data_IF_299959898034
#
_entry.id   IF_299959898034
#
_cell.length_a   1.000
_cell.length_b   1.000
_cell.length_c   1.000
_cell.angle_alpha   90.00
_cell.angle_beta   90.00
_cell.angle_gamma   90.00
#
_symmetry.space_group_name_H-M   'P 1'
#
loop_
_entity.id
_entity.type
_entity.pdbx_description
1 polymer ?
#
# COMPACT_ATOMS: atom_id res chain seq x y z
N UNK A 1 9.69 15.44 -0.30
CA UNK A 1 8.30 15.26 -0.83
C UNK A 1 7.28 15.82 0.02
N UNK A 2 6.22 16.03 -0.54
CA UNK A 2 5.44 16.76 0.78
C UNK A 2 4.29 16.30 1.44
N UNK A 3 4.08 15.40 2.93
CA UNK A 3 3.73 14.59 3.28
C UNK A 3 2.52 15.54 3.74
N UNK A 4 0.76 15.07 3.88
CA UNK A 4 0.09 15.67 4.38
C UNK A 4 -0.41 15.51 5.56
N UNK A 5 -1.64 15.91 6.51
CA UNK A 5 -2.15 15.35 7.49
C UNK A 5 -3.17 16.70 7.92
N UNK A 6 -4.42 15.83 8.05
CA UNK A 6 -5.95 16.30 8.16
C UNK A 6 -6.32 15.81 9.07
N UNK A 7 -7.52 16.69 10.02
CA UNK A 7 -8.21 15.81 11.35
C UNK A 7 -9.49 16.66 10.66
N UNK A 8 -10.28 15.72 11.50
CA UNK A 8 -12.02 16.42 11.87
C UNK A 8 -12.96 15.26 12.55
N UNK A 9 -14.06 15.89 11.96
CA UNK A 9 -15.09 14.99 12.40
C UNK A 9 -16.07 14.65 11.23
N UNK A 10 -16.77 13.33 11.37
CA UNK A 10 -17.31 12.82 10.11
C UNK A 10 -18.21 12.54 10.66
N UNK A 11 -19.51 13.07 10.01
CA UNK A 11 -21.07 12.82 9.80
C UNK A 11 -21.64 11.20 10.14
N UNK A 12 -20.84 10.75 9.38
CA UNK A 12 -21.45 9.12 8.81
C UNK A 12 -20.09 8.58 7.92
N UNK A 13 -20.55 7.39 7.63
CA UNK A 13 -19.42 6.54 6.43
C UNK A 13 -19.02 7.48 5.54
N UNK A 14 -20.46 7.70 4.84
CA UNK A 14 -20.53 8.55 3.51
C UNK A 14 -19.92 10.19 3.50
N UNK A 15 -19.61 10.52 4.58
CA UNK A 15 -19.17 11.70 4.87
C UNK A 15 -17.73 11.62 5.00
N UNK A 16 -17.42 10.74 5.97
CA UNK A 16 -16.08 10.27 5.81
C UNK A 16 -14.91 10.03 4.23
N UNK A 17 -16.10 8.93 3.55
CA UNK A 17 -15.54 8.37 1.92
C UNK A 17 -15.16 9.74 1.19
N UNK A 18 -16.34 10.97 1.12
CA UNK A 18 -16.10 12.40 0.26
C UNK A 18 -14.76 12.88 1.03
N UNK A 19 -14.94 13.04 1.92
CA UNK A 19 -13.68 13.49 2.97
C UNK A 19 -11.96 13.39 2.87
N UNK A 20 -12.15 11.76 2.32
CA UNK A 20 -10.87 10.83 2.54
C UNK A 20 -10.60 11.13 0.78
N UNK A 21 -11.64 11.25 0.03
CA UNK A 21 -11.37 11.47 -1.70
C UNK A 21 -10.81 12.61 -1.69
N UNK A 22 -11.26 13.95 -1.24
CA UNK A 22 -11.16 15.06 -1.17
C UNK A 22 -9.58 15.20 -0.54
N UNK A 23 -9.17 14.98 0.50
CA UNK A 23 -7.82 14.55 0.94
C UNK A 23 -6.93 14.20 -0.42
N UNK A 24 -6.88 12.83 -0.57
CA UNK A 24 -6.27 12.39 -1.62
C UNK A 24 -6.13 13.00 -3.07
N UNK A 25 -7.12 13.47 -3.62
CA UNK A 25 -7.18 14.58 -4.44
C UNK A 25 -6.50 15.42 -4.29
N UNK A 26 -7.00 16.20 -3.47
CA UNK A 26 -7.13 17.84 -3.53
C UNK A 26 -5.33 18.10 -2.99
N UNK A 27 -4.94 17.64 -1.86
CA UNK A 27 -3.40 17.62 -1.12
C UNK A 27 -2.40 16.38 -1.55
N UNK A 28 -3.04 15.51 -1.37
CA UNK A 28 -1.83 14.26 -1.65
C UNK A 28 -1.61 14.36 -3.44
N UNK A 29 -2.48 14.72 -4.24
CA UNK A 29 -2.20 14.53 -5.66
C UNK A 29 -2.78 13.17 -6.44
N UNK A 30 -3.49 12.72 -5.63
CA UNK A 30 -3.76 11.26 -6.26
C UNK A 30 -5.00 11.89 -7.61
N UNK A 31 -5.28 10.67 -8.27
CA UNK A 31 -6.19 11.37 -9.58
C UNK A 31 -7.53 10.15 -9.12
N UNK A 32 -8.78 10.67 -9.31
CA UNK A 32 -9.75 10.14 -9.47
C UNK A 32 -10.28 9.37 -10.51
N UNK A 33 -10.16 8.32 -10.49
CA UNK A 33 -9.86 7.23 -11.59
C UNK A 33 -11.16 6.75 -12.17
N UNK A 34 -11.83 6.34 -11.41
CA UNK A 34 -13.52 6.05 -11.77
C UNK A 34 -14.60 6.56 -10.16
N UNK A 35 -15.76 6.82 -10.55
CA UNK A 35 -17.18 7.75 -9.64
C UNK A 35 -18.10 6.58 -9.59
N UNK A 36 -18.39 5.82 -8.87
CA UNK A 36 -19.22 5.31 -8.56
C UNK A 36 -20.32 5.50 -7.51
N UNK A 37 -19.67 7.06 -7.14
CA UNK A 37 -20.60 8.16 -6.08
C UNK A 37 -22.62 7.62 -6.40
N UNK A 38 -22.83 7.70 -7.87
CA UNK A 38 -24.56 7.55 -8.08
C UNK A 38 -24.92 6.08 -7.40
N UNK A 39 -24.13 5.05 -6.89
CA UNK A 39 -24.54 3.65 -7.44
C UNK A 39 -24.82 2.96 -6.05
N UNK A 40 -25.68 2.38 -5.68
CA UNK A 40 -26.41 1.76 -4.30
C UNK A 40 -24.90 1.80 -3.00
N UNK A 41 -24.14 1.24 -3.46
CA UNK A 41 -22.77 1.35 -2.70
C UNK A 41 -21.88 2.28 -3.41
N UNK A 42 -21.54 3.19 -2.76
CA UNK A 42 -21.26 4.46 -3.42
C UNK A 42 -19.46 4.17 -3.59
N UNK A 43 -18.70 4.49 -4.39
CA UNK A 43 -17.54 4.33 -4.50
C UNK A 43 -16.98 5.35 -4.87
N UNK A 44 -14.94 5.15 -4.28
CA UNK A 44 -14.54 5.88 -5.91
C UNK A 44 -13.29 5.20 -5.61
N UNK A 45 -12.72 4.99 -7.16
CA UNK A 45 -11.45 4.53 -7.58
C UNK A 45 -10.54 5.40 -7.61
N UNK A 46 -9.61 5.66 -6.46
CA UNK A 46 -7.97 6.77 -6.40
C UNK A 46 -7.06 5.86 -7.19
N UNK A 47 -6.20 6.30 -8.24
CA UNK A 47 -5.21 6.04 -9.07
C UNK A 47 -3.87 7.15 -8.18
N UNK A 48 -2.65 6.66 -7.49
CA UNK A 48 -1.66 6.97 -7.54
C UNK A 48 -0.35 6.38 -8.67
N UNK A 49 0.70 7.12 -9.03
CA UNK A 49 1.70 6.64 -9.91
C UNK A 49 2.74 6.74 -8.88
N UNK A 50 2.93 7.22 -7.28
CA UNK A 50 3.61 6.90 -6.50
C UNK A 50 4.20 8.24 -7.03
N UNK A 51 5.32 8.73 -5.42
CA UNK A 51 6.22 9.70 -5.69
C UNK A 51 7.51 9.49 -6.52
N UNK A 52 8.06 8.31 -6.89
CA UNK A 52 8.79 8.36 -8.22
C UNK A 52 8.30 8.21 -9.43
N UNK A 53 6.90 8.50 -9.86
CA UNK A 53 6.41 8.84 -10.78
C UNK A 53 6.26 7.14 -11.98
N UNK A 54 6.47 6.29 -11.09
CA UNK A 54 6.79 4.19 -11.68
C UNK A 54 6.41 3.75 -11.09
N UNK A 55 5.31 3.75 -9.84
CA UNK A 55 4.16 2.80 -9.51
C UNK A 55 3.17 2.97 -10.10
N UNK A 56 1.91 2.08 -9.74
CA UNK A 56 1.03 1.69 -10.75
C UNK A 56 -0.09 1.74 -9.27
N UNK A 57 -0.47 2.67 -8.22
CA UNK A 57 -1.76 2.33 -6.91
C UNK A 57 -3.00 2.36 -7.70
N UNK A 58 -3.61 1.92 -7.18
CA UNK A 58 -4.99 1.37 -7.75
C UNK A 58 -5.90 1.05 -6.34
N UNK A 59 -6.98 1.96 -5.86
CA UNK A 59 -7.34 1.44 -4.65
C UNK A 59 -8.95 2.01 -4.31
N UNK A 60 -9.89 1.33 -4.48
CA UNK A 60 -11.54 1.59 -4.56
C UNK A 60 -11.73 1.89 -2.80
N UNK A 61 -12.24 2.75 -2.23
CA UNK A 61 -13.49 2.96 -1.17
C UNK A 61 -14.30 2.84 -1.51
N UNK A 62 -15.33 1.92 -0.80
CA UNK A 62 -16.23 1.58 -0.88
C UNK A 62 -17.40 1.71 0.11
N UNK A 63 -18.29 2.57 0.20
CA UNK A 63 -19.13 3.38 1.47
C UNK A 63 -20.22 1.75 1.55
N UNK A 64 -20.39 0.78 2.82
CA UNK A 64 -20.25 -0.78 2.59
C UNK A 64 -21.58 -0.33 3.36
N UNK A 65 -22.37 -0.39 2.80
CA UNK A 65 -24.02 -0.59 3.19
C UNK A 65 -24.54 -0.61 4.00
N UNK A 66 -24.25 -2.58 4.08
CA UNK A 66 -24.16 -3.35 5.10
C UNK A 66 -23.64 -3.08 6.12
N UNK A 67 -22.82 -2.53 6.54
CA UNK A 67 -21.72 -2.43 7.75
C UNK A 67 -21.14 -0.59 7.70
N UNK A 68 -20.66 -0.87 8.95
CA UNK A 68 -20.30 0.30 9.81
C UNK A 68 -18.89 0.65 9.05
N UNK A 69 -18.38 0.52 7.95
CA UNK A 69 -17.08 0.39 7.13
C UNK A 69 -17.36 1.36 6.20
N UNK A 70 -16.19 1.86 5.84
CA UNK A 70 -15.54 1.82 4.38
C UNK A 70 -14.98 0.33 3.97
N UNK A 71 -15.19 -0.16 3.14
CA UNK A 71 -14.62 -1.32 2.37
C UNK A 71 -13.16 -1.19 1.15
N UNK A 72 -12.22 -1.56 1.22
CA UNK A 72 -10.85 -0.83 1.01
C UNK A 72 -10.18 -2.38 0.37
N UNK A 73 -10.19 -1.97 -1.12
CA UNK A 73 -9.57 -3.22 -2.01
C UNK A 73 -8.40 -2.16 -2.83
N UNK A 74 -7.30 -2.97 -3.33
CA UNK A 74 -6.51 -2.94 -3.98
C UNK A 74 -6.37 -3.93 -4.95
N UNK A 75 -5.77 -3.51 -6.50
CA UNK A 75 -6.16 -3.88 -7.99
C UNK A 75 -4.28 -3.65 -8.56
N UNK A 76 -4.50 -4.82 -9.30
CA UNK A 76 -3.27 -4.29 -10.51
C UNK A 76 -3.29 -3.62 -11.32
N UNK A 77 -5.06 -3.14 -11.70
CA UNK A 77 -5.26 -2.45 -12.40
C UNK A 77 -7.07 -1.63 -12.82
N UNK A 78 -7.55 -1.24 -12.48
CA UNK A 78 -8.72 -0.43 -13.05
C UNK A 78 -9.21 -0.02 -13.85
N UNK A 79 -10.34 -1.23 -14.82
CA UNK A 79 -10.74 -0.44 -16.19
C UNK A 79 -12.05 0.43 -15.39
N UNK A 80 -11.70 1.63 -16.60
CA UNK A 80 -12.93 2.75 -15.83
C UNK A 80 -13.97 2.44 -16.78
N UNK A 81 -13.59 2.59 -18.04
CA UNK A 81 -14.60 2.30 -19.07
C UNK A 81 -15.21 1.22 -18.75
N UNK A 82 -15.40 -0.48 -17.96
CA UNK A 82 -15.94 -1.39 -17.79
C UNK A 82 -16.69 -1.40 -16.24
N UNK A 83 -16.22 -0.59 -15.98
CA UNK A 83 -16.20 -0.36 -13.83
C UNK A 83 -15.52 -1.26 -13.37
N UNK A 84 -14.54 -2.33 -13.85
CA UNK A 84 -13.95 -3.36 -13.51
C UNK A 84 -12.48 -3.37 -12.87
N UNK A 85 -12.13 -4.10 -11.93
CA UNK A 85 -10.97 -4.13 -11.44
C UNK A 85 -10.09 -5.97 -12.05
N UNK A 86 -8.84 -5.60 -12.49
CA UNK A 86 -7.78 -6.59 -12.14
C UNK A 86 -7.14 -7.05 -11.34
N UNK A 87 -7.25 -8.45 -11.19
CA UNK A 87 -6.09 -8.78 -10.28
C UNK A 87 -6.81 -8.16 -8.66
N UNK A 88 -7.70 -8.47 -8.34
CA UNK A 88 -8.35 -7.58 -6.69
C UNK A 88 -7.15 -7.90 -6.05
N UNK A 89 -7.09 -7.51 -4.65
CA UNK A 89 -6.51 -7.54 -3.63
C UNK A 89 -7.64 -7.18 -2.19
N UNK A 90 -8.36 -7.84 -1.49
CA UNK A 90 -8.74 -7.85 -0.38
C UNK A 90 -9.45 -9.04 0.42
N UNK A 91 -9.67 -8.66 1.68
CA UNK A 91 -10.34 -9.90 2.34
C UNK A 91 -11.80 -9.09 3.00
N UNK A 92 -13.04 -10.06 2.11
CA UNK A 92 -14.38 -9.58 2.95
C UNK A 92 -14.46 -9.52 4.44
N UNK A 93 -15.43 -8.55 4.80
CA UNK A 93 -14.86 -8.10 6.43
C UNK A 93 -13.53 -7.57 6.85
N UNK A 94 -12.75 -7.61 6.69
CA UNK A 94 -11.75 -7.27 7.12
C UNK A 94 -10.50 -6.26 6.20
N UNK A 95 -10.53 -6.03 4.88
CA UNK A 95 -9.97 -5.46 4.66
C UNK A 95 -10.94 -3.40 4.47
N UNK A 96 -11.03 -3.06 6.15
CA UNK A 96 -12.17 -1.98 6.03
C UNK A 96 -11.36 -0.74 6.99
N UNK A 97 -12.13 0.28 6.56
CA UNK A 97 -11.50 1.63 7.83
C UNK A 97 -12.92 1.41 8.24
N UNK A 98 -12.78 1.34 9.85
CA UNK A 98 -14.51 1.38 10.70
C UNK A 98 -14.48 2.48 10.83
N UNK A 99 -15.91 2.59 10.87
CA UNK A 99 -17.03 3.65 10.84
C UNK A 99 -17.84 3.70 11.90
N UNK A 100 -18.65 4.97 11.67
CA UNK A 100 -20.03 4.65 12.43
C UNK A 100 -21.21 5.82 12.05
N UNK A 101 -21.92 5.06 11.58
CA UNK A 101 -23.71 5.91 10.88
C UNK A 101 -24.61 6.41 11.76
N UNK A 102 -24.85 5.84 12.97
CA UNK A 102 -25.76 6.24 13.74
C UNK A 102 -24.75 7.27 14.75
N UNK A 103 -23.84 7.78 14.71
CA UNK A 103 -23.23 8.75 15.51
C UNK A 103 -22.01 9.74 15.04
N UNK A 104 -21.74 10.73 15.14
CA UNK A 104 -20.56 11.42 14.78
C UNK A 104 -19.19 10.81 15.24
N UNK A 105 -17.70 10.92 14.19
CA UNK A 105 -16.54 10.04 15.03
C UNK A 105 -15.63 11.11 14.33
N UNK A 106 -14.67 10.98 14.94
CA UNK A 106 -13.32 11.99 14.95
C UNK A 106 -12.61 10.67 13.94
N UNK A 107 -11.83 11.50 12.85
CA UNK A 107 -10.73 11.08 12.12
C UNK A 107 -9.60 11.74 11.82
N UNK A 108 -8.67 11.11 11.64
CA UNK A 108 -7.00 11.47 11.08
C UNK A 108 -6.91 10.92 9.67
N UNK A 109 -6.45 11.67 9.24
CA UNK A 109 -5.98 11.44 7.36
C UNK A 109 -4.43 11.70 7.05
N UNK A 110 -3.45 11.03 6.89
CA UNK A 110 -2.32 11.41 6.75
C UNK A 110 -1.63 10.49 5.10
N UNK A 111 -1.06 11.62 4.77
CA UNK A 111 -0.51 10.34 3.13
C UNK A 111 0.01 11.59 2.29
N UNK A 112 0.58 11.12 1.10
CA UNK A 112 1.31 11.22 0.14
C UNK A 112 1.16 10.72 -0.84
N UNK A 113 1.74 10.35 -2.31
CA UNK A 113 1.25 10.11 -3.67
C UNK A 113 1.87 8.53 -3.38
N UNK A 114 2.95 8.55 -2.30
CA UNK A 114 2.74 6.45 -1.81
C UNK A 114 1.88 5.85 -1.43
N UNK A 115 1.01 6.41 -0.19
CA UNK A 115 0.07 5.69 0.75
C UNK A 115 -0.61 7.06 1.50
N UNK A 116 -1.72 5.96 2.05
CA UNK A 116 -2.60 6.86 3.08
C UNK A 116 -2.38 5.96 4.67
N UNK A 117 -2.32 6.95 5.23
CA UNK A 117 -2.40 6.09 6.94
C UNK A 117 -4.17 6.80 7.01
N UNK A 118 -5.05 5.79 7.73
CA UNK A 118 -6.66 6.74 8.67
C UNK A 118 -6.29 6.21 9.68
N UNK A 119 -6.54 7.40 10.75
CA UNK A 119 -7.34 6.67 11.87
C UNK A 119 -8.74 7.48 12.08
N UNK A 120 -9.50 5.88 12.69
CA UNK A 120 -10.92 7.04 13.27
C UNK A 120 -10.90 6.52 14.69
N UNK A 121 -11.35 7.60 15.51
CA UNK A 121 -11.96 6.81 16.50
C UNK A 121 -13.42 6.70 16.74
N UNK A 122 -14.00 6.21 17.59
CA UNK A 122 -14.73 5.49 17.35
C UNK A 122 -15.42 5.31 18.85
N UNK A 123 -16.54 6.13 19.60
CA UNK A 123 -16.48 6.08 20.92
C UNK A 123 -15.09 6.49 21.85
N UNK A 124 -14.46 5.34 22.19
CA UNK A 124 -13.21 5.23 23.32
C UNK A 124 -12.45 4.74 22.21
N UNK A 125 -12.42 3.68 21.37
CA UNK A 125 -11.48 3.46 20.34
C UNK A 125 -11.10 3.86 19.29
N UNK A 126 -9.75 3.82 19.16
CA UNK A 126 -9.00 3.76 17.92
C UNK A 126 -8.48 2.81 16.87
N UNK A 127 -9.07 3.03 15.82
CA UNK A 127 -9.11 2.12 14.56
C UNK A 127 -7.85 2.61 13.57
N UNK A 128 -6.99 1.97 13.09
CA UNK A 128 -6.03 2.48 12.06
C UNK A 128 -6.01 1.40 10.51
N UNK A 129 -6.31 2.50 9.29
CA UNK A 129 -5.87 1.81 8.60
C UNK A 129 -4.92 2.10 7.20
N UNK A 130 -4.08 1.40 6.40
CA UNK A 130 -3.22 1.79 5.88
C UNK A 130 -3.00 1.24 4.68
N UNK A 131 -3.33 1.59 2.91
CA UNK A 131 -2.74 1.14 2.18
C UNK A 131 -2.04 2.60 0.95
N UNK A 132 -1.37 1.64 0.35
CA UNK A 132 -0.59 2.23 -0.76
C UNK A 132 0.57 0.89 -0.81
N UNK A 133 2.07 1.86 -1.19
CA UNK A 133 2.76 1.07 -1.19
C UNK A 133 3.59 1.20 0.13
N UNK A 134 4.81 0.42 0.31
CA UNK A 134 5.85 0.27 1.36
C UNK A 134 7.13 0.99 0.78
N UNK A 135 8.17 1.12 2.01
CA UNK A 135 9.41 1.47 2.31
C UNK A 135 10.08 0.27 1.45
N UNK A 136 10.45 -0.47 0.81
CA UNK A 136 10.70 -1.77 0.12
C UNK A 136 11.95 -1.70 0.14
N UNK A 137 12.65 -3.00 0.97
CA UNK A 137 14.11 -3.39 0.96
C UNK A 137 14.88 -3.55 -0.47
N UNK A 138 13.90 -4.31 -1.06
CA UNK A 138 14.32 -4.89 -2.54
C UNK A 138 14.44 -2.61 -3.23
N UNK A 139 14.97 -2.97 -4.82
CA UNK A 139 15.45 -1.68 -5.35
C UNK A 139 14.17 -1.55 -6.42
N UNK A 140 13.53 -0.32 -6.33
CA UNK A 140 12.24 0.04 -6.65
C UNK A 140 12.14 0.58 -8.33
N UNK A 141 13.90 0.50 -8.79
CA UNK A 141 13.75 0.58 -10.43
C UNK A 141 13.25 -0.28 -11.24
N UNK A 142 12.29 0.08 -12.56
CA UNK A 142 11.50 -1.20 -12.96
C UNK A 142 12.11 -0.10 -14.68
N UNK A 143 12.30 -1.37 -15.54
CA UNK A 143 12.68 -1.10 -16.67
C UNK A 143 11.27 -1.42 -17.49
N UNK A 144 10.64 -1.02 -19.00
CA UNK A 144 9.45 -1.06 -19.27
C UNK A 144 10.37 -1.22 -20.75
N UNK A 145 8.97 -2.21 -21.42
CA UNK A 145 9.22 -2.62 -22.06
C UNK A 145 8.58 -1.88 -23.27
N UNK A 146 9.34 -2.53 -24.88
CA UNK A 146 9.41 -1.04 -25.30
C UNK A 146 8.61 -1.87 -26.75
N UNK A 147 7.92 -2.77 -26.76
CA UNK A 147 6.64 -3.62 -27.47
C UNK A 147 6.25 -4.32 -26.77
N UNK A 148 4.79 -5.05 -27.45
CA UNK A 148 3.98 -5.99 -26.84
C UNK A 148 4.96 -7.79 -26.82
N UNK A 149 4.80 -8.22 -25.93
CA UNK A 149 5.56 -9.64 -25.55
C UNK A 149 4.37 -10.56 -25.81
N UNK A 150 4.87 -11.71 -26.23
CA UNK A 150 4.08 -13.36 -26.54
C UNK A 150 4.35 -13.88 -25.43
N UNK A 151 4.11 -15.10 -24.78
CA UNK A 151 3.91 -15.67 -23.86
C UNK A 151 5.50 -17.10 -24.63
N UNK A 152 6.09 -17.58 -24.43
CA UNK A 152 6.64 -18.85 -24.66
C UNK A 152 7.99 -19.05 -23.65
N UNK A 153 8.69 -19.62 -24.45
CA UNK A 153 10.58 -20.46 -23.66
C UNK A 153 11.50 -19.35 -24.63
N UNK A 154 12.35 -18.57 -23.60
CA UNK A 154 13.52 -17.97 -23.84
C UNK A 154 13.29 -16.92 -24.61
N UNK A 155 12.24 -15.94 -24.22
CA UNK A 155 11.64 -14.95 -25.11
C UNK A 155 12.13 -13.82 -24.73
N UNK A 156 12.65 -13.29 -26.48
CA UNK A 156 14.05 -11.99 -26.08
C UNK A 156 13.11 -11.07 -25.87
N UNK A 157 13.18 -9.96 -25.06
CA UNK A 157 12.01 -8.79 -24.78
C UNK A 157 13.31 -7.32 -24.45
N UNK A 158 12.46 -6.77 -25.66
CA UNK A 158 12.79 -5.45 -25.92
C UNK A 158 12.82 -4.40 -24.75
N UNK A 159 13.96 -3.52 -23.95
CA UNK A 159 13.55 -2.57 -23.01
C UNK A 159 14.09 -1.75 -23.11
N UNK A 160 13.94 -0.30 -22.12
CA UNK A 160 14.35 0.71 -22.41
C UNK A 160 15.88 0.94 -21.78
N UNK A 161 16.06 -0.05 -20.17
CA UNK A 161 17.24 0.07 -19.56
C UNK A 161 17.42 -1.77 -19.04
N UNK A 162 18.30 -2.47 -20.06
CA UNK A 162 18.40 -3.89 -19.16
C UNK A 162 19.53 -3.61 -18.17
N UNK A 163 20.41 -2.36 -17.73
CA UNK A 163 21.30 -2.55 -16.97
C UNK A 163 20.86 -2.69 -15.29
N UNK A 164 19.34 -2.74 -14.98
CA UNK A 164 18.24 -2.80 -14.14
C UNK A 164 18.42 -4.04 -13.57
N UNK A 165 18.90 -4.89 -14.48
CA UNK A 165 18.14 -6.49 -14.39
C UNK A 165 19.85 -7.33 -14.55
N UNK A 166 20.19 -8.29 -13.36
CA UNK A 166 20.81 -9.28 -13.27
C UNK A 166 20.72 -10.72 -14.01
N UNK A 167 21.27 -11.33 -15.06
CA UNK A 167 21.47 -12.22 -15.40
C UNK A 167 21.42 -13.88 -14.48
N UNK A 168 20.51 -14.59 -14.17
CA UNK A 168 20.61 -15.45 -13.59
C UNK A 168 19.60 -14.99 -12.27
N UNK A 169 19.21 -13.93 -11.75
CA UNK A 169 18.10 -13.25 -10.61
C UNK A 169 16.30 -13.44 -11.48
N UNK A 170 15.39 -13.15 -10.19
CA UNK A 170 14.06 -13.63 -10.76
C UNK A 170 13.66 -11.90 -10.63
N UNK A 171 12.68 -11.72 -11.15
CA UNK A 171 12.19 -10.21 -11.17
C UNK A 171 10.54 -10.51 -11.43
N UNK A 172 9.91 -9.80 -11.10
CA UNK A 172 8.13 -9.62 -11.52
C UNK A 172 8.05 -8.60 -13.17
N UNK A 173 7.22 -9.40 -13.70
CA UNK A 173 6.72 -8.40 -14.92
C UNK A 173 5.46 -8.43 -14.73
N UNK A 174 4.76 -6.93 -14.94
CA UNK A 174 3.24 -7.02 -14.86
C UNK A 174 2.86 -5.74 -15.81
N UNK A 175 1.71 -6.27 -16.61
CA UNK A 175 0.90 -5.29 -17.34
C UNK A 175 0.00 -4.72 -16.72
N UNK A 176 -1.43 -4.12 -16.90
CA UNK A 176 -2.79 -4.03 -16.76
C UNK A 176 -3.60 -5.48 -16.43
N UNK A 177 -2.91 -6.30 -17.27
CA UNK A 177 -3.65 -7.72 -17.32
C UNK A 177 -3.23 -8.31 -16.50
N UNK A 178 -1.97 -8.93 -16.79
CA UNK A 178 -0.98 -9.80 -15.89
C UNK A 178 0.43 -9.22 -14.97
N UNK A 179 0.46 -10.36 -14.22
CA UNK A 179 1.50 -10.11 -13.18
C UNK A 179 2.27 -11.60 -12.87
N UNK A 180 3.60 -11.55 -13.11
CA UNK A 180 4.35 -13.12 -12.95
C UNK A 180 5.53 -12.97 -12.17
N UNK A 181 6.18 -13.70 -11.64
CA UNK A 181 7.62 -13.83 -11.76
C UNK A 181 8.24 -14.40 -12.78
N UNK A 182 9.27 -13.89 -13.58
CA UNK A 182 10.00 -13.97 -14.42
C UNK A 182 11.93 -14.61 -14.29
N UNK A 183 12.01 -15.69 -14.96
CA UNK A 183 14.31 -15.48 -14.80
C UNK A 183 14.46 -14.99 -16.00
N UNK A 184 15.53 -14.14 -15.45
CA UNK A 184 15.89 -13.22 -16.73
C UNK A 184 17.67 -14.09 -16.98
N UNK A 185 17.74 -14.78 -18.56
CA UNK A 185 18.80 -15.49 -18.47
C UNK A 185 19.95 -15.21 -19.61
N UNK A 186 19.34 -14.14 -20.16
CA UNK A 186 20.29 -13.40 -20.68
C UNK A 186 19.80 -11.73 -21.03
N UNK A 187 21.03 -11.21 -21.22
CA UNK A 187 20.61 -9.95 -21.20
C UNK A 187 21.50 -9.04 -21.98
N UNK A 188 21.29 -7.65 -22.45
CA UNK A 188 22.35 -7.07 -23.82
C UNK A 188 21.83 -5.39 -23.09
N UNK A 189 22.50 -4.77 -22.66
CA UNK A 189 22.86 -3.37 -22.53
C UNK A 189 23.26 -2.72 -23.57
N UNK A 190 24.03 -3.27 -24.33
CA UNK A 190 24.73 -2.46 -25.88
C UNK A 190 23.86 -2.41 -27.20
N UNK A 191 22.90 -3.36 -27.10
CA UNK A 191 21.70 -2.78 -28.15
C UNK A 191 20.41 -1.28 -27.85
N UNK A 192 20.29 -0.96 -28.84
CA UNK A 192 19.33 -0.09 -28.63
C UNK A 192 18.09 -0.46 -29.87
N UNK A 193 16.96 -0.89 -29.12
CA UNK A 193 16.68 -1.11 -27.69
C UNK A 193 17.58 -2.13 -27.01
N UNK A 194 17.81 -1.70 -26.00
CA UNK A 194 18.35 -3.27 -24.78
C UNK A 194 17.50 -4.33 -24.87
N UNK A 195 17.97 -5.24 -24.45
CA UNK A 195 16.99 -6.69 -24.66
C UNK A 195 17.87 -7.50 -23.06
N UNK A 196 16.70 -7.98 -22.85
CA UNK A 196 16.73 -9.15 -21.98
C UNK A 196 15.92 -10.59 -22.29
N UNK A 197 16.61 -11.69 -22.19
CA UNK A 197 15.85 -13.04 -22.18
C UNK A 197 14.97 -13.55 -20.98
N UNK A 198 13.64 -14.56 -20.82
CA UNK A 198 13.30 -14.94 -19.88
C UNK A 198 12.71 -16.36 -20.63
N UNK A 199 13.55 -16.72 -19.34
CA UNK A 199 13.24 -18.30 -19.48
C UNK A 199 12.22 -18.93 -19.99
N UNK A 200 11.34 -18.35 -19.63
CA UNK A 200 9.81 -19.24 -19.17
C UNK A 200 9.30 -17.54 -18.67
N UNK A 201 7.74 -17.40 -20.09
CA UNK A 201 6.46 -16.05 -20.30
C UNK A 201 5.49 -17.02 -20.62
N UNK A 202 4.62 -17.17 -19.21
CA UNK A 202 3.23 -17.92 -19.40
C UNK A 202 2.76 -16.85 -20.05
N UNK A 203 2.11 -15.76 -19.88
CA UNK A 203 1.19 -14.63 -20.21
C UNK A 203 2.41 -14.01 -21.38
N UNK A 204 1.14 -13.30 -21.87
CA UNK A 204 1.66 -12.07 -22.79
C UNK A 204 1.28 -11.08 -22.08
N UNK A 205 2.42 -9.88 -22.57
CA UNK A 205 2.28 -8.26 -22.36
C UNK A 205 1.73 -7.61 -23.32
N UNK A 206 1.53 -6.77 -22.57
CA UNK A 206 1.03 -5.31 -23.70
C UNK A 206 3.06 -4.50 -24.05
N UNK A 207 3.15 -3.58 -24.77
CA UNK A 207 3.87 -2.62 -24.66
C UNK A 207 3.80 -1.92 -23.56
N UNK A 208 4.67 -1.37 -22.66
CA UNK A 208 4.82 -0.85 -21.88
C UNK A 208 4.74 -1.29 -20.45
N UNK A 209 5.00 -3.02 -20.08
CA UNK A 209 4.85 -3.56 -19.50
C UNK A 209 6.13 -3.45 -18.44
N UNK A 210 6.30 -3.32 -16.82
CA UNK A 210 6.90 -3.07 -15.64
C UNK A 210 7.59 -4.35 -15.34
N UNK A 211 9.42 -4.32 -15.69
CA UNK A 211 9.93 -5.61 -15.11
C UNK A 211 11.00 -4.75 -14.25
N UNK A 212 10.85 -5.40 -12.82
CA UNK A 212 11.79 -5.08 -11.79
C UNK A 212 11.71 -6.03 -10.59
N UNK A 213 12.55 -5.71 -9.19
CA UNK A 213 11.90 -6.13 -8.09
C UNK A 213 10.92 -6.59 -7.55
N UNK A 214 10.44 -5.14 -7.48
CA UNK A 214 9.43 -5.02 -7.03
C UNK A 214 8.32 -4.14 -7.71
N UNK A 215 7.86 -3.97 -9.06
CA UNK A 215 7.24 -2.66 -9.62
C UNK A 215 5.80 -2.80 -8.99
N UNK A 216 5.48 -3.72 -8.19
CA UNK A 216 3.88 -3.15 -7.45
C UNK A 216 3.90 -3.44 -6.17
N UNK A 217 4.62 -2.82 -4.83
CA UNK A 217 4.71 -3.17 -3.99
C UNK A 217 3.29 -3.16 -3.35
N UNK A 218 1.99 -2.72 -3.65
CA UNK A 218 0.92 -2.15 -2.93
C UNK A 218 0.24 -3.23 -1.93
N UNK A 219 0.00 -2.59 -0.86
CA UNK A 219 -0.50 -3.61 0.49
C UNK A 219 -1.69 -2.91 0.71
N UNK A 220 -3.00 -3.84 1.77
CA UNK A 220 -3.85 -3.42 1.58
C UNK A 220 -4.02 -3.59 3.33
N UNK A 221 -3.93 -2.88 4.01
CA UNK A 221 -4.46 -3.14 5.39
C UNK A 221 -5.95 -4.02 5.76
N UNK A 222 -5.00 -4.79 6.85
CA UNK A 222 -6.42 -4.97 8.00
C UNK A 222 -7.12 -4.23 8.12
N UNK A 223 -8.54 -4.17 8.70
CA UNK A 223 -9.22 -3.84 9.80
C UNK A 223 -8.24 -3.41 10.93
N UNK A 224 -7.58 -2.31 12.02
CA UNK A 224 -6.89 -2.41 12.90
C UNK A 224 -5.20 -2.66 12.33
N UNK A 225 -4.68 -1.99 11.58
CA UNK A 225 -3.46 -1.87 11.27
C UNK A 225 -2.75 -0.70 11.86
N UNK A 226 -1.18 -0.74 12.13
CA UNK A 226 -0.40 -1.80 12.15
C UNK A 226 -0.68 -3.40 12.73
N UNK A 227 -0.77 -4.20 11.94
CA UNK A 227 -0.98 -5.44 12.02
C UNK A 227 -1.19 -6.67 11.06
N UNK A 228 -2.32 -6.92 10.49
CA UNK A 228 -2.38 -7.97 9.71
C UNK A 228 -2.44 -7.15 7.91
N UNK A 229 -2.01 -7.57 6.67
CA UNK A 229 -2.73 -7.12 6.00
C UNK A 229 -2.33 -7.98 4.50
N UNK A 230 -2.59 -7.42 3.43
CA UNK A 230 -3.10 -8.20 2.01
C UNK A 230 -2.03 -7.58 0.72
N UNK A 231 -1.54 -8.01 0.00
CA UNK A 231 -0.47 -7.54 -1.13
C UNK A 231 -0.92 -8.50 -2.35
N UNK A 232 -1.08 -7.83 -3.59
CA UNK A 232 -0.97 -8.39 -4.79
C UNK A 232 -0.25 -9.57 -4.88
N UNK A 233 -1.21 -10.63 -5.29
CA UNK A 233 -0.08 -11.90 -5.51
C UNK A 233 0.54 -11.70 -6.79
N UNK A 234 2.13 -11.95 -6.58
CA UNK A 234 2.78 -11.62 -7.71
C UNK A 234 3.10 -12.74 -8.11
N UNK A 235 2.97 -14.34 -8.12
CA UNK A 235 2.97 -15.62 -8.30
C UNK A 235 2.26 -15.88 -9.56
N UNK A 236 2.93 -16.98 -10.45
CA UNK A 236 2.36 -16.98 -11.52
C UNK A 236 1.20 -18.69 -10.99
N UNK A 237 -0.17 -18.71 -10.94
CA UNK A 237 -0.31 -20.00 -10.21
C UNK A 237 -1.01 -20.33 -9.30
N UNK A 238 -0.94 -18.66 -8.11
CA UNK A 238 -1.87 -18.18 -7.23
C UNK A 238 -3.05 -17.81 -7.05
N UNK A 239 -4.39 -17.92 -7.37
CA UNK A 239 -5.64 -18.01 -7.84
C UNK A 239 -6.54 -16.83 -7.01
N UNK A 240 -5.95 -17.05 -5.31
CA UNK A 240 -7.08 -16.11 -4.65
C UNK A 240 -6.93 -14.82 -5.01
N UNK A 241 -8.35 -13.75 -4.80
CA UNK A 241 -8.91 -12.61 -4.91
C UNK A 241 -8.24 -12.12 -3.65
N UNK A 242 -8.11 -12.77 -2.45
CA UNK A 242 -7.52 -12.61 -1.14
C UNK A 242 -6.20 -11.46 -1.00
N UNK A 243 -5.70 -11.62 -2.25
CA UNK A 243 -4.31 -11.64 -2.35
C UNK A 243 -3.40 -12.37 -1.29
N UNK A 244 -2.36 -11.88 -0.78
CA UNK A 244 -1.18 -13.00 -0.30
C UNK A 244 -1.38 -12.32 1.19
N UNK A 245 -1.33 -13.24 2.14
CA UNK A 245 -1.37 -12.81 3.29
C UNK A 245 0.26 -12.34 4.29
N UNK A 246 -0.29 -11.32 4.81
CA UNK A 246 0.91 -10.58 5.48
C UNK A 246 1.12 -9.93 6.68
N UNK A 247 1.57 -9.59 7.29
CA UNK A 247 1.70 -9.24 8.93
C UNK A 247 3.09 -7.64 8.65
N UNK A 248 2.34 -6.63 9.87
CA UNK A 248 3.59 -5.91 10.06
C UNK A 248 3.67 -6.31 11.83
N UNK A 249 5.03 -6.30 12.09
CA UNK A 249 5.56 -6.37 13.35
C UNK A 249 6.31 -4.86 13.60
N UNK A 250 6.29 -3.89 14.54
CA UNK A 250 7.18 -3.77 15.30
C UNK A 250 8.68 -4.17 15.49
N UNK A 251 9.80 -3.55 15.01
CA UNK A 251 11.07 -3.59 15.39
C UNK A 251 11.75 -3.43 16.41
N UNK A 252 10.92 -2.92 17.71
CA UNK A 252 11.35 -3.01 18.82
C UNK A 252 11.07 -4.68 20.13
N UNK A 253 10.65 -5.13 19.54
CA UNK A 253 10.43 -6.59 20.10
C UNK A 253 9.90 -6.07 21.93
N UNK A 254 10.41 -6.73 22.74
CA UNK A 254 10.04 -5.98 23.99
C UNK A 254 10.55 -5.08 24.56
N UNK A 255 11.25 -4.30 23.33
CA UNK A 255 12.11 -3.12 23.68
C UNK A 255 10.83 -1.55 23.92
N UNK A 256 9.88 -1.95 23.48
CA UNK A 256 9.00 -1.33 23.55
C UNK A 256 8.39 -0.76 25.27
N UNK A 257 8.88 -1.69 26.25
CA UNK A 257 8.36 -1.59 27.59
C UNK A 257 9.64 -1.30 28.24
N UNK A 258 10.92 -1.18 27.52
CA UNK A 258 12.27 -0.61 28.65
C UNK A 258 12.06 0.89 28.14
N UNK A 259 12.03 1.62 27.21
CA UNK A 259 11.81 2.83 27.05
C UNK A 259 10.31 3.74 28.04
N UNK A 260 10.61 4.07 28.60
CA UNK A 260 10.02 4.85 29.20
C UNK A 260 10.39 6.85 29.15
N UNK A 261 9.81 7.02 28.04
CA UNK A 261 10.27 8.71 27.63
C UNK A 261 10.19 9.55 28.55
N UNK A 262 9.57 10.07 30.05
CA UNK A 262 9.25 10.78 30.55
C UNK A 262 10.37 10.30 31.58
N UNK A 263 11.14 8.97 31.54
CA UNK A 263 11.66 8.93 32.94
C UNK A 263 13.49 9.76 32.78
N UNK A 264 14.12 10.30 31.80
CA UNK A 264 15.41 10.76 31.49
C UNK A 264 15.20 12.24 30.55
N UNK A 265 14.33 12.18 29.51
CA UNK A 265 14.43 13.39 28.49
C UNK A 265 13.16 14.38 28.14
N UNK A 266 12.30 13.46 28.33
CA UNK A 266 11.09 13.52 26.95
C UNK A 266 11.04 12.51 25.90
N UNK A 267 12.56 12.24 25.70
CA UNK A 267 12.55 11.54 24.18
C UNK A 267 11.81 9.93 24.00
N UNK A 268 11.32 9.76 23.23
CA UNK A 268 10.54 8.58 23.03
C UNK A 268 11.50 8.30 21.65
N UNK A 269 11.40 6.54 22.07
CA UNK A 269 12.59 6.06 20.82
C UNK A 269 11.31 5.15 19.57
N UNK A 270 11.51 6.18 18.58
CA UNK A 270 10.43 5.03 17.77
C UNK A 270 10.86 4.29 16.71
N UNK A 271 10.47 3.22 16.40
CA UNK A 271 10.63 1.64 15.45
C UNK A 271 9.91 1.84 14.86
N UNK A 272 10.02 1.66 13.33
CA UNK A 272 9.45 1.11 12.32
C UNK A 272 8.78 -0.44 12.20
N UNK A 273 7.39 -0.11 11.70
CA UNK A 273 6.74 -1.09 11.74
C UNK A 273 7.24 -2.07 10.26
N UNK A 274 7.67 -2.84 10.33
CA UNK A 274 8.70 -3.92 9.47
C UNK A 274 7.19 -4.82 9.08
N UNK A 275 6.98 -4.68 7.44
CA UNK A 275 6.44 -5.29 6.55
C UNK A 275 6.70 -6.28 6.52
N UNK A 276 6.32 -7.92 6.27
CA UNK A 276 6.68 -8.70 5.60
C UNK A 276 5.22 -10.20 5.22
N UNK A 277 5.69 -10.31 4.59
CA UNK A 277 4.47 -11.84 3.66
C UNK A 277 4.65 -12.99 4.93
N UNK A 278 3.30 -13.50 5.39
CA UNK A 278 3.56 -15.15 6.66
C UNK A 278 3.30 -16.01 5.62
N UNK A 279 2.76 -15.57 3.78
CA UNK A 279 2.37 -17.16 3.15
C UNK A 279 3.37 -18.03 3.08
N UNK A 280 3.56 -19.01 3.60
CA UNK A 280 4.39 -20.16 3.36
C UNK A 280 4.92 -20.61 1.48
N UNK A 281 5.48 -20.20 0.92
CA UNK A 281 6.05 -20.44 -0.58
C UNK A 281 6.10 -19.60 -1.18
N UNK A 282 5.35 -18.24 -1.39
CA UNK A 282 5.20 -17.00 -2.27
C UNK A 282 5.74 -16.00 -1.37
N UNK A 283 7.01 -15.54 -0.46
CA UNK A 283 7.34 -14.42 -0.12
C UNK A 283 7.63 -13.15 -0.58
N UNK A 284 7.53 -12.02 -1.81
CA UNK A 284 7.71 -11.34 -2.59
C UNK A 284 7.90 -9.76 -1.52
N UNK A 285 7.06 -9.63 -1.10
CA UNK A 285 7.01 -8.33 -0.23
C UNK A 285 7.65 -8.10 1.06
N UNK A 286 8.50 -7.12 1.34
CA UNK A 286 9.61 -6.89 2.65
C UNK A 286 9.83 -5.64 2.69
N UNK A 287 9.56 -4.81 3.89
CA UNK A 287 9.73 -3.34 3.95
C UNK A 287 9.37 -2.96 5.62
N UNK A 288 8.98 -1.44 5.36
CA UNK A 288 8.62 -0.95 6.25
C UNK A 288 7.30 0.11 5.76
N UNK A 289 6.86 0.77 6.42
CA UNK A 289 5.08 1.44 6.62
C UNK A 289 5.77 2.97 6.30
N UNK A 290 5.45 3.50 5.49
CA UNK A 290 6.11 4.67 5.41
C UNK A 290 5.43 5.82 6.51
N UNK A 291 6.23 6.73 7.14
CA UNK A 291 5.84 7.74 8.31
C UNK A 291 5.11 7.38 9.31
N UNK A 292 4.77 6.12 9.39
CA UNK A 292 4.58 5.29 10.32
C UNK A 292 5.23 4.52 11.31
N UNK A 293 5.54 4.54 12.48
CA UNK A 293 6.61 4.28 13.86
C UNK A 293 5.24 3.34 14.73
N UNK A 294 6.20 2.27 15.50
CA UNK A 294 5.69 1.60 16.75
C UNK A 294 6.62 2.81 17.79
N UNK A 295 6.18 2.53 18.99
CA UNK A 295 6.49 3.72 20.35
C UNK A 295 6.30 2.84 21.25
N UNK A 296 6.79 2.99 22.40
CA UNK A 296 6.81 2.35 23.55
C UNK A 296 5.61 3.22 24.20
N UNK A 297 4.48 2.09 25.07
CA UNK A 297 3.64 2.36 25.68
C UNK A 297 3.69 3.63 26.84
N UNK A 298 3.47 4.53 27.08
CA UNK A 298 2.89 5.26 28.20
C UNK A 298 3.69 6.65 28.03
N UNK A 299 4.25 6.91 26.76
CA UNK A 299 5.06 8.46 26.46
C UNK A 299 4.14 9.83 26.83
N UNK A 300 2.19 9.37 26.59
CA UNK A 300 1.56 10.66 26.29
C UNK A 300 0.04 9.48 26.55
N UNK A 301 -0.96 10.10 26.52
CA UNK A 301 -2.07 9.80 25.45
C UNK A 301 -2.23 9.83 24.41
N UNK A 302 -3.38 8.79 23.48
CA UNK A 302 -3.80 8.88 22.19
C UNK A 302 -4.16 10.34 21.84
N UNK A 303 -3.76 10.93 20.50
CA UNK A 303 -4.28 12.20 19.67
C UNK A 303 -2.68 13.96 20.36
N UNK A 304 -1.78 13.19 21.49
CA UNK A 304 -0.68 13.47 21.72
C UNK A 304 0.50 13.91 20.93
N UNK A 305 0.86 15.03 20.71
CA UNK A 305 1.80 15.38 19.82
C UNK A 305 3.34 15.30 20.08
N UNK A 306 4.45 14.43 19.39
CA UNK A 306 5.45 14.09 19.66
C UNK A 306 6.65 14.99 18.85
N UNK A 307 7.25 16.32 19.97
CA UNK A 307 7.62 17.39 18.54
C UNK A 307 9.45 16.42 19.35
N UNK A 308 10.27 16.10 17.85
CA UNK A 308 11.84 15.39 18.31
C UNK A 308 12.76 16.43 17.32
N UNK A 309 12.10 17.58 17.32
CA UNK A 309 12.86 19.19 16.87
C UNK A 309 13.21 18.67 15.08
N UNK A 310 12.66 17.66 14.70
CA UNK A 310 13.36 17.15 12.91
C UNK A 310 11.74 17.02 12.53
N UNK A 311 11.25 16.67 13.40
CA UNK A 311 9.58 16.70 12.64
C UNK A 311 8.51 16.63 14.22
N UNK A 312 7.27 16.55 13.65
CA UNK A 312 6.56 16.25 14.77
C UNK A 312 5.73 15.07 14.73
N UNK A 313 5.07 14.58 15.13
CA UNK A 313 4.06 13.26 14.98
C UNK A 313 2.95 12.70 16.18
N UNK A 314 1.50 12.68 15.32
CA UNK A 314 0.65 12.33 16.73
C UNK A 314 0.24 10.83 16.62
N UNK A 315 0.62 10.74 18.08
CA UNK A 315 0.34 9.19 18.86
C UNK A 315 -1.09 8.98 18.90
N UNK A 316 -0.83 7.49 18.69
CA UNK A 316 -2.61 6.81 19.13
C UNK A 316 -2.03 5.72 19.61
N UNK A 317 -3.18 5.11 20.45
CA UNK A 317 -3.47 3.72 20.65
C UNK A 317 -4.36 2.79 19.93
N UNK A 318 -4.03 2.12 18.93
CA UNK A 318 -4.72 1.50 18.03
C UNK A 318 -5.41 0.22 18.37
N UNK A 319 -6.36 -0.29 18.38
CA UNK A 319 -7.11 -1.28 19.19
C UNK A 319 -6.40 -2.70 18.63
N UNK A 320 -5.51 -3.05 17.54
CA UNK A 320 -4.41 -4.21 17.27
C UNK A 320 -3.01 -3.66 17.05
N UNK A 321 -2.74 -2.84 16.62
CA UNK A 321 -1.58 -2.10 16.64
C UNK A 321 -0.66 -1.22 17.57
N UNK A 322 -1.81 -1.49 18.95
CA UNK A 322 -0.83 -0.52 20.00
C UNK A 322 -0.43 1.04 19.26
N UNK A 323 0.29 0.94 20.44
CA UNK A 323 1.05 2.04 20.61
C UNK A 323 1.86 2.74 18.69
N UNK A 324 1.32 3.44 18.32
CA UNK A 324 2.16 4.47 17.19
C UNK A 324 2.31 5.59 17.29
N UNK A 325 3.15 5.82 16.33
CA UNK A 325 3.07 7.50 16.30
C UNK A 325 3.46 7.51 14.67
N UNK A 326 2.02 8.97 13.81
CA UNK A 326 2.37 9.14 12.48
C UNK A 326 3.21 10.45 12.85
N UNK A 327 3.68 10.50 11.51
CA UNK A 327 4.48 11.97 11.47
C UNK A 327 3.09 12.85 10.55
N UNK A 328 3.20 14.26 10.99
CA UNK A 328 2.05 15.47 10.65
C UNK A 328 2.72 16.36 9.78
#
# INVERSE_FOLDING_TARGET
MAYYSTSGTANNTADLLVKLKDFLVTMCGWTLHDDGSGLADPYYVLKSSGESGMEDIYIQFINDSSSDCISVKGYLYWNADTHAGIKVVFSSGATVISTKDSAQFLYWLYGDLDHVFVVTKITATYYGHYSGIIKRYWSGAVAITQAAVTAGSNVVIQINDASLLTVGSYYIIKDDANIERVQVTARDTESTPNTITIATLVAGYASGAKVGEDPQPVIIGRNNMPGSLYALNKWNGYTSATGQTGSCGAANATYAGYADPDVRYGLTIMFPWLVAMTSTGNEEVRGELIDVYSIGSGAGDSEDVLDLGTGTYKMFNLSNGGWCAIKE
#
